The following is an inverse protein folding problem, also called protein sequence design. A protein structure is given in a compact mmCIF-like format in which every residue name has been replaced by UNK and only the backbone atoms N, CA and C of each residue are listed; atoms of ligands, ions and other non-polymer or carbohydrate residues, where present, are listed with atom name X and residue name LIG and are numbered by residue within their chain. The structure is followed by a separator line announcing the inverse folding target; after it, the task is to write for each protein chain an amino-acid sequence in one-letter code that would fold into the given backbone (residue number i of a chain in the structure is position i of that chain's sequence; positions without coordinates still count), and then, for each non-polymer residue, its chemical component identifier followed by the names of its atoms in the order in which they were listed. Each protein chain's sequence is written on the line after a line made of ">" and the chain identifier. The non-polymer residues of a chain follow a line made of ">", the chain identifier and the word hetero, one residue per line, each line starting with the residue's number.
data_IF_485400841864
#
_entry.id   IF_485400841864
#
_cell.length_a   1.000
_cell.length_b   1.000
_cell.length_c   1.000
_cell.angle_alpha   90.00
_cell.angle_beta   90.00
_cell.angle_gamma   90.00
#
_symmetry.space_group_name_H-M   'P 1'
#
loop_
_entity.id
_entity.type
_entity.pdbx_description
1 polymer ?
#
# COMPACT_ATOMS: atom_id res chain seq x y z
N UNK A 1 45.52 10.09 4.61
CA UNK A 1 45.88 11.31 5.71
C UNK A 1 44.37 11.35 6.71
N UNK A 2 44.43 10.78 7.78
CA UNK A 2 43.47 11.22 8.66
C UNK A 2 43.11 12.68 8.94
N UNK A 3 42.03 12.99 8.62
CA UNK A 3 41.34 14.31 8.96
C UNK A 3 40.22 14.41 10.40
N UNK A 4 40.90 15.41 10.96
CA UNK A 4 40.83 15.22 12.25
C UNK A 4 39.32 16.39 12.65
N UNK A 5 38.59 15.50 12.59
CA UNK A 5 37.11 15.38 12.79
C UNK A 5 36.31 14.63 13.31
N UNK A 6 35.34 14.86 14.62
CA UNK A 6 34.16 13.71 15.05
C UNK A 6 33.77 13.02 13.90
N UNK A 7 34.09 11.68 14.06
CA UNK A 7 33.72 10.10 13.05
C UNK A 7 32.23 10.62 12.05
N UNK A 8 31.41 11.57 12.92
CA UNK A 8 30.20 11.51 12.48
C UNK A 8 30.05 13.22 11.22
N UNK A 9 31.12 13.95 10.97
CA UNK A 9 31.02 14.93 10.08
C UNK A 9 31.99 14.19 9.12
N UNK A 10 32.47 13.15 8.86
CA UNK A 10 33.23 12.39 7.66
C UNK A 10 32.16 12.59 6.64
N UNK A 11 32.45 13.20 5.89
CA UNK A 11 31.67 13.16 4.67
C UNK A 11 31.12 11.75 3.67
N UNK A 12 31.92 10.71 3.85
CA UNK A 12 32.03 9.55 3.85
C UNK A 12 31.16 8.55 4.59
N UNK A 13 30.91 9.17 5.87
CA UNK A 13 30.20 8.38 6.85
C UNK A 13 28.42 9.29 7.05
N UNK A 14 28.15 10.29 6.88
CA UNK A 14 27.13 11.19 6.15
C UNK A 14 26.53 10.93 4.82
N UNK A 15 27.89 9.95 3.84
CA UNK A 15 26.80 10.26 2.68
C UNK A 15 26.46 8.69 2.84
N UNK A 16 27.31 7.89 3.28
CA UNK A 16 26.89 6.00 3.88
C UNK A 16 25.43 5.90 5.05
N UNK A 17 25.29 6.78 5.49
CA UNK A 17 24.49 6.74 6.75
C UNK A 17 22.90 7.16 5.80
N UNK A 18 23.04 8.39 4.97
CA UNK A 18 22.23 9.01 4.10
C UNK A 18 21.43 7.65 3.38
N UNK A 19 22.46 6.85 2.71
CA UNK A 19 22.34 5.72 1.68
C UNK A 19 21.75 4.78 3.10
N UNK A 20 21.64 4.48 3.86
CA UNK A 20 21.33 3.41 5.05
C UNK A 20 19.54 3.93 5.14
N UNK A 21 19.83 5.08 6.05
CA UNK A 21 18.83 5.68 6.41
C UNK A 21 17.71 5.91 4.83
N UNK A 22 18.28 6.27 3.98
CA UNK A 22 17.03 6.28 3.11
C UNK A 22 16.04 4.85 2.60
N UNK A 23 17.79 3.23 2.74
CA UNK A 23 16.81 2.54 2.45
C UNK A 23 16.36 1.75 3.45
N UNK A 24 16.31 2.09 5.23
CA UNK A 24 15.27 1.96 6.38
C UNK A 24 14.02 2.85 6.05
N UNK A 25 13.95 3.75 5.46
CA UNK A 25 12.80 4.86 5.21
C UNK A 25 12.16 3.96 4.11
N UNK A 26 12.01 3.74 2.96
CA UNK A 26 11.91 2.82 1.97
C UNK A 26 11.44 1.60 2.76
N UNK A 27 11.77 0.91 3.43
CA UNK A 27 11.65 -0.38 3.63
C UNK A 27 9.98 -0.12 5.06
N UNK A 28 10.28 1.22 6.21
CA UNK A 28 9.18 1.85 6.77
C UNK A 28 7.81 1.99 5.73
N UNK A 29 8.62 2.73 4.98
CA UNK A 29 7.11 2.93 4.03
C UNK A 29 5.87 1.76 3.71
N UNK A 30 7.14 0.98 2.67
CA UNK A 30 6.49 -0.47 2.04
C UNK A 30 6.31 -1.25 3.48
N UNK A 31 6.46 -1.64 4.33
CA UNK A 31 5.92 -2.44 5.43
C UNK A 31 4.69 -1.71 5.97
N UNK A 32 4.81 -0.32 6.45
CA UNK A 32 3.20 0.08 6.65
C UNK A 32 2.07 -0.06 5.64
N UNK A 33 2.45 0.17 4.23
CA UNK A 33 1.35 0.25 3.30
C UNK A 33 1.08 -1.19 3.23
N UNK A 34 1.91 -2.14 3.48
CA UNK A 34 1.19 -3.92 2.98
C UNK A 34 1.15 -3.81 4.43
N UNK A 35 1.16 -3.47 5.73
CA UNK A 35 0.71 -4.21 7.15
C UNK A 35 -0.27 -3.35 7.35
N UNK A 36 -0.20 -1.95 7.27
CA UNK A 36 -1.01 -1.28 8.00
C UNK A 36 -2.30 -0.97 6.99
N UNK A 37 -2.75 -1.40 6.28
CA UNK A 37 -3.74 -1.39 5.41
C UNK A 37 -3.66 0.13 4.76
N UNK A 38 -2.60 0.88 4.93
CA UNK A 38 -2.53 2.98 4.21
C UNK A 38 -2.34 2.33 2.75
N UNK A 39 -3.38 2.37 1.91
CA UNK A 39 -3.10 1.86 0.27
C UNK A 39 -2.56 3.42 -0.46
N UNK A 40 -2.44 4.79 0.45
CA UNK A 40 -2.33 6.06 0.08
C UNK A 40 -0.53 6.04 -0.10
N UNK A 41 0.43 5.44 0.35
CA UNK A 41 1.92 5.33 0.59
C UNK A 41 2.41 4.52 -1.02
N UNK A 42 2.96 5.40 -1.55
CA UNK A 42 3.54 4.98 -2.94
C UNK A 42 4.46 4.17 -3.04
N UNK A 43 4.29 2.75 -2.13
CA UNK A 43 5.77 1.66 -2.25
C UNK A 43 5.80 1.62 -3.87
N UNK A 44 5.18 1.15 -4.60
CA UNK A 44 5.30 0.59 -5.97
C UNK A 44 6.83 1.61 -6.65
N UNK A 45 6.22 2.84 -6.67
CA UNK A 45 7.27 4.21 -6.47
C UNK A 45 8.52 3.62 -6.19
N UNK A 46 8.61 3.35 -4.85
CA UNK A 46 9.58 3.53 -4.30
C UNK A 46 11.07 2.44 -4.24
N UNK A 47 9.78 1.07 -4.62
CA UNK A 47 10.86 0.02 -4.95
C UNK A 47 11.10 -0.19 -6.26
N UNK A 48 10.51 0.54 -7.29
CA UNK A 48 10.70 0.76 -8.66
C UNK A 48 12.30 1.30 -8.65
N UNK A 49 12.12 3.18 -7.42
CA UNK A 49 12.92 4.07 -7.40
C UNK A 49 14.55 3.63 -7.25
N UNK A 50 14.20 2.46 -6.13
CA UNK A 50 15.66 1.88 -5.23
C UNK A 50 16.41 1.03 -5.91
N UNK A 51 15.22 0.72 -7.15
CA UNK A 51 16.05 -0.52 -7.89
C UNK A 51 16.80 0.55 -8.93
N UNK A 52 16.65 1.45 -9.73
CA UNK A 52 16.86 2.69 -10.31
C UNK A 52 18.01 2.89 -9.98
N UNK A 53 17.87 3.40 -9.23
CA UNK A 53 19.38 4.35 -7.91
C UNK A 53 20.24 3.14 -7.53
N UNK A 54 19.96 1.97 -7.95
CA UNK A 54 21.32 1.24 -7.54
C UNK A 54 21.91 0.67 -8.90
N UNK A 55 21.16 0.72 -10.20
CA UNK A 55 21.82 0.51 -11.20
C UNK A 55 22.65 2.13 -11.81
N UNK A 56 22.57 3.46 -11.02
CA UNK A 56 23.54 4.42 -11.20
C UNK A 56 24.60 4.03 -11.00
N UNK A 57 25.16 3.34 -9.73
CA UNK A 57 26.52 3.05 -8.94
C UNK A 57 26.43 4.03 -7.87
N UNK A 58 25.58 4.10 -7.16
CA UNK A 58 25.13 4.80 -6.04
C UNK A 58 26.25 4.03 -4.75
N UNK A 59 27.32 4.16 -4.71
CA UNK A 59 28.37 3.62 -3.86
C UNK A 59 28.09 3.00 -2.80
N UNK A 60 26.91 3.42 -2.11
CA UNK A 60 26.83 2.85 -1.10
C UNK A 60 25.53 2.14 -0.67
N UNK A 61 24.63 1.88 -1.71
CA UNK A 61 23.69 0.76 -1.48
C UNK A 61 23.96 -0.69 -1.84
N UNK A 62 23.70 -1.34 -1.20
CA UNK A 62 23.71 -2.84 -1.16
C UNK A 62 23.43 -3.51 -2.54
N UNK A 63 24.13 -5.14 -3.14
CA UNK A 63 24.18 -5.09 -4.24
C UNK A 63 22.27 -4.99 -4.43
N UNK A 64 22.01 -5.44 -6.19
CA UNK A 64 20.34 -5.07 -6.30
C UNK A 64 19.88 -6.98 -5.81
N UNK A 65 20.30 -7.73 -5.62
CA UNK A 65 20.22 -9.16 -4.74
C UNK A 65 20.04 -8.79 -3.12
N UNK A 66 21.15 -8.06 -2.80
CA UNK A 66 20.39 -7.65 -1.59
C UNK A 66 19.51 -6.96 -1.23
N UNK A 67 19.08 -5.52 -1.93
CA UNK A 67 18.47 -4.64 -2.25
C UNK A 67 16.94 -5.06 -2.16
N UNK A 68 16.75 -6.44 -3.35
CA UNK A 68 16.02 -7.27 -3.85
C UNK A 68 14.95 -7.95 -2.53
N UNK A 69 16.47 -8.39 -1.78
CA UNK A 69 16.09 -9.85 -0.76
C UNK A 69 15.28 -9.21 0.53
N UNK A 70 15.67 -7.60 0.69
CA UNK A 70 15.63 -6.90 2.00
C UNK A 70 13.82 -6.36 1.73
N UNK A 71 13.77 -6.00 0.39
CA UNK A 71 12.31 -5.26 -0.17
C UNK A 71 11.17 -6.62 0.39
N UNK A 72 11.71 -7.77 -0.36
CA UNK A 72 11.00 -8.73 -0.28
C UNK A 72 10.79 -9.56 0.95
N UNK A 73 11.30 -8.99 2.01
CA UNK A 73 11.62 -9.66 3.23
C UNK A 73 10.77 -8.28 3.95
N UNK A 74 10.73 -7.10 3.51
CA UNK A 74 9.98 -5.86 4.63
C UNK A 74 8.74 -5.98 3.95
N UNK A 75 8.26 -6.62 2.56
CA UNK A 75 7.10 -6.59 1.97
C UNK A 75 6.62 -7.76 2.68
N UNK A 76 6.83 -9.61 2.74
CA UNK A 76 6.53 -10.60 2.88
C UNK A 76 6.16 -10.24 4.79
N UNK A 77 7.42 -9.52 5.29
CA UNK A 77 6.59 -9.10 7.12
C UNK A 77 5.31 -8.39 7.11
N UNK A 78 5.34 -6.92 6.32
CA UNK A 78 4.12 -6.34 6.17
C UNK A 78 3.16 -7.36 6.12
N UNK A 79 2.73 -7.77 4.86
CA UNK A 79 1.60 -8.98 4.24
C UNK A 79 1.25 -9.86 5.74
N UNK A 80 2.22 -10.26 6.44
CA UNK A 80 2.05 -10.93 7.40
C UNK A 80 1.69 -10.45 8.94
N UNK A 81 2.18 -9.11 9.20
CA UNK A 81 1.41 -8.77 9.79
C UNK A 81 -0.11 -8.32 9.72
N UNK A 82 -0.63 -8.12 8.12
CA UNK A 82 -1.84 -7.54 8.00
C UNK A 82 -2.95 -8.70 7.90
N UNK A 83 -2.06 -9.97 7.83
CA UNK A 83 -2.98 -11.28 7.99
C UNK A 83 -2.94 -11.28 9.56
N UNK A 84 -2.14 -11.44 10.65
CA UNK A 84 -2.51 -11.81 11.72
C UNK A 84 -3.35 -10.32 12.32
N UNK A 85 -3.53 -9.10 12.09
CA UNK A 85 -4.15 -8.27 11.93
C UNK A 85 -5.58 -8.79 11.75
N UNK A 86 -5.74 -9.25 10.44
CA UNK A 86 -7.35 -9.83 9.89
C UNK A 86 -7.87 -10.67 10.70
N UNK A 87 -6.86 -11.89 11.44
CA UNK A 87 -6.91 -13.09 11.94
C UNK A 87 -7.24 -13.51 13.87
N UNK A 88 -7.00 -11.81 13.99
CA UNK A 88 -6.71 -11.56 15.60
C UNK A 88 -8.13 -10.40 15.91
N UNK A 89 -7.96 -9.32 15.25
CA UNK A 89 -8.95 -8.05 15.17
C UNK A 89 -10.18 -8.47 14.78
N UNK A 90 -10.02 -9.67 13.70
CA UNK A 90 -11.57 -10.44 12.71
C UNK A 90 -12.35 -10.38 13.57
N UNK A 91 -12.29 -11.00 15.25
CA UNK A 91 -13.28 -11.74 15.85
C UNK A 91 -13.60 -10.16 17.10
N UNK A 92 -12.22 -9.22 17.28
CA UNK A 92 -12.77 -8.33 17.86
C UNK A 92 -13.53 -7.29 17.40
N UNK A 93 -13.09 -6.69 16.19
CA UNK A 93 -14.17 -5.32 15.56
C UNK A 93 -15.67 -6.27 15.36
N UNK A 94 -15.60 -7.42 15.00
CA UNK A 94 -17.29 -7.73 14.95
C UNK A 94 -17.79 -8.44 15.66
N UNK A 95 -17.45 -8.72 16.86
CA UNK A 95 -17.91 -8.84 18.24
C UNK A 95 -19.23 -7.87 18.87
N UNK A 96 -18.76 -6.59 18.09
CA UNK A 96 -20.19 -5.68 18.02
C UNK A 96 -21.52 -5.93 17.40
N UNK A 97 -22.53 -6.46 17.87
CA UNK A 97 -23.47 -6.75 16.92
C UNK A 97 -24.54 -5.59 16.31
N UNK A 98 -24.17 -4.19 17.08
CA UNK A 98 -24.74 -2.94 16.11
C UNK A 98 -24.12 -2.20 15.21
N UNK A 99 -23.45 -2.55 14.55
CA UNK A 99 -22.64 -1.83 12.87
C UNK A 99 -23.65 -2.94 11.82
N UNK A 100 -24.51 -1.93 11.27
CA UNK A 100 -25.42 -1.93 10.35
C UNK A 100 -24.48 -2.30 8.43
N UNK A 101 -22.67 -2.54 8.79
CA UNK A 101 -22.07 -2.70 8.48
C UNK A 101 -21.57 -3.85 7.51
N UNK A 102 -22.00 -5.33 7.85
CA UNK A 102 -21.41 -6.54 7.82
C UNK A 102 -22.36 -7.90 8.57
N UNK A 103 -23.15 -8.40 7.52
CA UNK A 103 -24.00 -9.29 7.56
C UNK A 103 -23.08 -10.56 7.53
N UNK A 104 -23.13 -11.77 8.30
CA UNK A 104 -22.37 -13.02 7.96
C UNK A 104 -22.34 -13.46 6.66
N UNK A 105 -22.86 -13.42 6.06
CA UNK A 105 -23.25 -13.65 4.87
C UNK A 105 -22.05 -13.27 3.99
N UNK A 106 -21.40 -12.45 4.17
CA UNK A 106 -20.01 -11.74 3.61
C UNK A 106 -18.34 -12.61 4.38
N UNK A 107 -19.01 -13.19 5.51
CA UNK A 107 -18.03 -14.21 6.11
C UNK A 107 -17.46 -15.17 4.93
N UNK A 108 -18.88 -16.27 4.92
CA UNK A 108 -19.12 -16.98 4.50
C UNK A 108 -18.70 -16.88 2.79
N UNK A 109 -19.06 -16.23 2.73
CA UNK A 109 -18.91 -15.61 1.23
C UNK A 109 -16.86 -14.93 0.69
N UNK A 110 -16.41 -14.40 1.74
CA UNK A 110 -15.27 -14.55 1.54
C UNK A 110 -14.41 -15.68 1.73
N UNK A 111 -14.84 -16.82 2.95
CA UNK A 111 -14.93 -17.86 2.84
C UNK A 111 -14.86 -19.01 1.31
N UNK A 112 -15.81 -18.64 0.76
CA UNK A 112 -16.44 -19.18 -0.41
C UNK A 112 -15.74 -18.91 -1.84
N UNK A 113 -14.99 -17.70 -1.50
CA UNK A 113 -14.31 -17.00 -2.56
C UNK A 113 -12.96 -17.77 -2.31
N UNK A 114 -12.62 -17.85 -1.15
CA UNK A 114 -11.19 -18.27 -0.83
C UNK A 114 -10.70 -19.70 -1.03
N UNK A 115 -12.23 -20.35 -0.85
CA UNK A 115 -12.41 -21.65 -1.22
C UNK A 115 -12.66 -22.17 -2.89
N UNK A 116 -12.99 -21.40 -3.34
CA UNK A 116 -13.20 -21.58 -4.56
C UNK A 116 -11.71 -20.83 -5.80
N UNK A 117 -11.69 -19.86 -5.54
CA UNK A 117 -10.24 -19.12 -5.88
C UNK A 117 -9.11 -19.82 -5.58
N UNK A 118 -8.59 -20.55 -4.28
CA UNK A 118 -7.64 -20.75 -3.82
C UNK A 118 -6.67 -19.70 -3.55
N UNK A 119 -5.65 -20.43 -3.57
CA UNK A 119 -4.08 -19.85 -3.31
C UNK A 119 -3.75 -18.37 -4.64
N UNK A 120 -4.08 -18.64 -5.55
CA UNK A 120 -3.41 -18.35 -6.42
C UNK A 120 -4.52 -16.69 -6.76
N UNK A 121 -5.32 -16.52 -6.41
CA UNK A 121 -5.66 -15.00 -6.11
C UNK A 121 -4.73 -14.33 -5.04
N UNK A 122 -4.31 -14.68 -4.07
CA UNK A 122 -3.12 -14.26 -3.41
C UNK A 122 -2.24 -14.02 -3.99
N UNK A 123 -1.68 -14.77 -5.04
CA UNK A 123 -0.67 -13.94 -5.97
C UNK A 123 -0.91 -13.06 -6.90
N UNK A 124 -2.38 -13.50 -7.80
CA UNK A 124 -2.50 -11.94 -9.04
C UNK A 124 -2.85 -10.86 -7.63
N UNK A 125 -3.35 -10.63 -6.80
CA UNK A 125 -3.90 -9.76 -5.42
C UNK A 125 -2.36 -8.78 -5.66
N UNK A 126 -1.08 -10.02 -5.26
CA UNK A 126 0.25 -8.32 -5.48
C UNK A 126 0.43 -7.32 -6.19
N UNK A 127 -0.20 -7.72 -7.41
CA UNK A 127 -0.19 -7.01 -8.91
C UNK A 127 -0.87 -5.71 -8.70
N UNK A 128 -1.97 -5.61 -8.07
CA UNK A 128 -2.80 -4.80 -8.01
C UNK A 128 -2.92 -3.86 -7.07
N UNK A 129 -2.31 -2.62 -6.69
CA UNK A 129 -1.84 -2.14 -5.33
C UNK A 129 -2.99 -2.14 -3.96
N UNK A 130 -4.25 -1.53 -5.02
CA UNK A 130 -4.94 -1.78 -3.65
C UNK A 130 -5.68 -2.86 -3.16
N UNK A 131 -5.90 -4.72 -4.30
CA UNK A 131 -6.36 -5.31 -3.70
C UNK A 131 -5.19 -6.06 -2.27
N UNK A 132 -3.60 -5.75 -2.82
CA UNK A 132 -2.89 -6.50 -2.37
C UNK A 132 -2.82 -6.03 -0.68
N UNK A 133 -3.62 -4.58 0.08
CA UNK A 133 -3.54 -4.75 1.35
C UNK A 133 -4.32 -5.36 2.16
N UNK A 134 -5.66 -5.39 1.07
CA UNK A 134 -7.09 -5.72 1.18
C UNK A 134 -7.06 -7.40 1.71
N UNK A 135 -6.05 -8.12 0.77
CA UNK A 135 -5.96 -9.19 0.59
C UNK A 135 -5.46 -10.34 1.69
N UNK A 136 -4.68 -9.92 2.65
CA UNK A 136 -3.75 -9.98 3.28
C UNK A 136 -4.91 -10.48 4.37
N UNK A 137 -5.45 -9.15 4.92
CA UNK A 137 -6.62 -8.91 5.98
C UNK A 137 -7.65 -10.08 5.69
N UNK A 138 -8.32 -9.67 4.48
CA UNK A 138 -9.19 -10.87 3.76
C UNK A 138 -9.06 -12.32 4.70
N UNK A 139 -7.81 -12.38 4.12
CA UNK A 139 -7.08 -13.73 4.20
C UNK A 139 -7.10 -14.06 5.43
N UNK A 140 -6.68 -12.96 6.37
CA UNK A 140 -6.61 -13.26 7.83
C UNK A 140 -8.20 -13.33 8.35
N UNK A 141 -9.35 -12.71 7.87
CA UNK A 141 -10.59 -12.77 8.72
C UNK A 141 -11.35 -14.00 8.38
N UNK A 142 -11.02 -14.66 6.51
CA UNK A 142 -11.66 -15.97 6.52
C UNK A 142 -11.25 -17.05 7.00
N UNK A 143 -10.08 -16.64 7.80
CA UNK A 143 -9.31 -17.32 8.99
C UNK A 143 -8.85 -19.11 7.80
N UNK A 144 -7.96 -18.82 6.59
CA UNK A 144 -7.48 -19.45 5.99
C UNK A 144 -6.09 -19.94 6.79
N UNK A 145 -5.65 -21.13 5.80
CA UNK A 145 -5.05 -22.09 6.93
C UNK A 145 -3.49 -21.21 6.42
N UNK A 146 -2.89 -20.78 7.69
CA UNK A 146 -1.37 -19.95 7.42
C UNK A 146 -0.45 -20.19 6.47
N UNK A 147 -0.22 -22.15 6.69
CA UNK A 147 0.80 -22.46 5.59
C UNK A 147 0.24 -22.03 3.95
N UNK A 148 -1.04 -22.20 3.49
CA UNK A 148 -1.48 -22.00 2.46
C UNK A 148 -1.76 -20.53 2.15
N UNK A 149 -2.06 -19.84 3.07
CA UNK A 149 -1.52 -18.22 2.86
C UNK A 149 -0.20 -17.50 2.83
N UNK A 150 0.75 -18.10 3.78
CA UNK A 150 2.33 -17.60 3.57
C UNK A 150 3.03 -17.86 2.26
N UNK A 151 2.68 -19.07 1.64
CA UNK A 151 2.86 -20.05 0.35
C UNK A 151 2.78 -19.24 -0.86
N UNK A 152 1.70 -19.30 -0.79
CA UNK A 152 0.92 -18.18 -2.41
C UNK A 152 1.23 -16.42 -2.04
N UNK A 153 1.32 -16.08 -1.00
CA UNK A 153 1.23 -14.65 -0.31
C UNK A 153 2.55 -14.12 -0.32
N UNK A 154 3.59 -15.47 -0.32
CA UNK A 154 5.34 -15.46 -0.45
C UNK A 154 5.59 -15.31 -1.72
N UNK A 155 5.12 -16.58 -2.93
CA UNK A 155 5.11 -16.33 -4.25
C UNK A 155 4.84 -15.08 -4.77
N UNK A 156 3.68 -14.35 -4.50
CA UNK A 156 3.10 -13.51 -5.27
C UNK A 156 4.19 -12.25 -4.86
N UNK A 157 4.46 -12.17 -3.60
CA UNK A 157 5.63 -10.58 -3.07
C UNK A 157 6.46 -10.93 -3.26
N UNK A 158 7.36 -12.52 -3.93
CA UNK A 158 8.77 -12.25 -4.16
C UNK A 158 8.52 -12.05 -5.78
N UNK A 159 7.61 -12.63 -6.77
CA UNK A 159 6.99 -11.71 -7.70
C UNK A 159 7.23 -10.32 -8.18
N UNK A 160 6.29 -9.68 -6.53
CA UNK A 160 5.76 -8.76 -7.11
C UNK A 160 7.21 -7.40 -6.36
N UNK A 161 7.20 -7.78 -5.23
CA UNK A 161 8.46 -6.52 -4.82
C UNK A 161 9.89 -7.18 -5.32
N UNK A 162 10.71 -8.59 -5.37
CA UNK A 162 11.42 -8.76 -6.66
C UNK A 162 11.69 -8.21 -8.01
N UNK A 163 10.48 -8.53 -8.73
CA UNK A 163 9.79 -8.13 -9.96
C UNK A 163 10.51 -6.41 -10.09
N UNK A 164 9.54 -5.74 -9.39
CA UNK A 164 9.55 -4.39 -9.54
C UNK A 164 10.67 -3.78 -8.84
N UNK A 165 11.63 -4.51 -8.11
CA UNK A 165 12.71 -3.78 -7.88
C UNK A 165 13.95 -4.21 -9.31
N UNK A 166 13.87 -5.18 -9.63
CA UNK A 166 14.91 -5.81 -10.68
C UNK A 166 14.71 -4.96 -12.25
N UNK A 167 13.16 -4.65 -12.18
CA UNK A 167 12.58 -4.01 -13.46
C UNK A 167 13.19 -2.67 -13.34
N UNK A 168 12.95 -1.98 -12.59
CA UNK A 168 13.92 -0.48 -11.71
C UNK A 168 15.23 -0.78 -12.14
N UNK A 169 16.18 -1.85 -11.65
CA UNK A 169 17.54 -1.90 -12.10
C UNK A 169 17.84 -1.64 -13.31
N UNK A 170 16.97 -3.38 -14.12
CA UNK A 170 17.01 -3.23 -15.78
C UNK A 170 16.95 -1.80 -16.57
N UNK A 171 15.49 -1.01 -15.98
CA UNK A 171 15.50 0.63 -16.66
C UNK A 171 16.20 1.41 -15.87
N UNK A 172 16.78 1.52 -15.10
CA UNK A 172 17.84 2.44 -14.61
C UNK A 172 19.36 1.99 -15.07
N UNK A 173 19.46 0.88 -15.68
CA UNK A 173 20.85 1.07 -16.81
C UNK A 173 20.53 1.43 -18.09
N UNK A 174 19.34 1.93 -18.39
CA UNK A 174 19.37 2.20 -20.44
C UNK A 174 19.63 3.77 -20.24
N UNK A 175 20.55 3.85 -20.97
CA UNK A 175 21.71 5.54 -21.21
C UNK A 175 20.16 6.80 -20.99
N UNK A 176 19.43 6.21 -21.76
CA UNK A 176 17.76 7.42 -22.16
C UNK A 176 17.49 8.00 -20.71
N UNK A 177 17.46 6.91 -19.82
CA UNK A 177 16.98 6.93 -18.71
C UNK A 177 18.01 7.60 -17.39
N UNK A 178 18.95 6.50 -17.54
CA UNK A 178 20.41 7.23 -16.71
C UNK A 178 20.42 8.88 -17.30
N UNK A 179 20.39 9.60 -18.02
CA UNK A 179 20.02 10.42 -18.56
C UNK A 179 19.30 12.16 -17.81
N UNK A 180 18.02 11.19 -17.24
CA UNK A 180 16.96 11.66 -17.27
C UNK A 180 16.12 11.24 -15.72
N UNK A 181 16.99 10.95 -14.87
CA UNK A 181 16.55 10.07 -13.49
C UNK A 181 15.44 10.88 -12.85
N UNK A 182 15.57 11.89 -12.19
CA UNK A 182 14.53 13.16 -11.83
C UNK A 182 13.54 13.17 -12.49
N UNK A 183 13.51 13.68 -14.00
CA UNK A 183 12.10 13.41 -14.88
C UNK A 183 11.25 11.96 -14.23
N UNK A 184 12.12 11.15 -14.20
CA UNK A 184 11.52 9.34 -13.74
C UNK A 184 10.61 9.28 -13.09
N UNK A 185 11.75 9.97 -11.95
CA UNK A 185 11.43 9.97 -10.43
C UNK A 185 9.94 11.02 -10.01
N UNK A 186 10.09 11.90 -10.88
CA UNK A 186 8.79 12.85 -10.86
C UNK A 186 7.84 12.17 -11.71
N UNK A 187 7.61 11.79 -12.58
CA UNK A 187 6.43 11.05 -13.40
C UNK A 187 6.16 9.98 -12.89
N UNK A 188 6.90 9.18 -11.80
CA UNK A 188 6.55 7.63 -11.17
C UNK A 188 5.59 8.41 -9.72
N UNK A 189 6.21 9.33 -9.06
CA UNK A 189 5.52 10.05 -8.45
C UNK A 189 4.43 10.64 -8.59
N UNK A 190 4.42 11.23 -10.14
CA UNK A 190 2.67 11.84 -10.64
C UNK A 190 1.92 10.71 -10.88
N UNK A 191 2.22 9.58 -11.47
CA UNK A 191 1.22 8.86 -11.35
C UNK A 191 0.90 7.99 -10.45
N UNK A 192 1.79 7.64 -9.34
CA UNK A 192 1.21 7.36 -8.26
C UNK A 192 0.25 7.92 -7.69
N UNK A 193 0.58 9.11 -7.54
CA UNK A 193 -0.48 10.43 -7.02
C UNK A 193 -1.42 10.55 -7.72
N UNK A 194 -1.43 11.00 -8.68
CA UNK A 194 -2.72 11.16 -9.50
C UNK A 194 -4.10 10.61 -9.62
N UNK A 195 -4.12 8.98 -9.44
CA UNK A 195 -4.61 8.15 -8.85
C UNK A 195 -5.98 8.53 -7.76
N UNK A 196 -5.24 8.92 -6.56
CA UNK A 196 -5.57 9.40 -5.42
C UNK A 196 -5.95 10.67 -5.24
N UNK A 197 -5.68 11.65 -5.98
CA UNK A 197 -6.01 12.99 -6.67
C UNK A 197 -7.19 12.97 -6.96
N UNK A 198 -7.20 12.52 -8.46
CA UNK A 198 -8.74 12.44 -8.73
C UNK A 198 -9.67 11.57 -8.21
N UNK A 199 -9.59 10.76 -7.78
CA UNK A 199 -10.63 10.09 -6.47
C UNK A 199 -10.50 11.12 -5.11
N UNK A 200 -9.67 11.80 -4.87
CA UNK A 200 -10.47 12.50 -3.43
C UNK A 200 -11.30 13.96 -4.52
N UNK A 201 -10.57 14.33 -5.77
CA UNK A 201 -11.14 15.40 -6.12
C UNK A 201 -12.76 14.64 -6.30
N UNK A 202 -13.11 13.80 -7.32
CA UNK A 202 -14.50 13.23 -7.14
C UNK A 202 -15.41 12.81 -6.36
N UNK A 203 -14.56 12.52 -5.04
CA UNK A 203 -15.32 12.41 -3.91
C UNK A 203 -15.78 12.98 -3.02
N UNK A 204 -15.22 14.97 -3.35
CA UNK A 204 -15.20 16.06 -2.88
C UNK A 204 -16.66 16.51 -3.98
N UNK A 205 -16.49 16.46 -4.98
CA UNK A 205 -17.64 16.71 -6.19
C UNK A 205 -18.85 15.94 -5.99
N UNK A 206 -19.24 14.64 -5.38
CA UNK A 206 -20.07 13.43 -5.06
C UNK A 206 -20.82 14.02 -3.72
N UNK A 207 -19.67 14.76 -2.54
CA UNK A 207 -20.17 14.93 -1.43
C UNK A 207 -21.01 16.33 -1.49
N UNK A 208 -20.12 17.19 -2.60
CA UNK A 208 -20.69 18.73 -2.63
C UNK A 208 -22.48 18.78 -3.09
N UNK A 209 -22.57 17.73 -4.36
CA UNK A 209 -23.51 17.77 -4.93
C UNK A 209 -24.93 17.01 -4.03
N UNK A 210 -24.19 15.99 -2.88
CA UNK A 210 -24.92 15.40 -2.03
C UNK A 210 -25.57 16.05 -1.22
N UNK A 211 -24.69 17.43 -0.37
CA UNK A 211 -25.02 18.34 0.55
C UNK A 211 -25.70 19.39 0.14
N UNK A 212 -25.66 19.42 -1.06
CA UNK A 212 -27.15 20.48 -1.99
C UNK A 212 -28.41 20.23 -2.09
N UNK A 213 -28.42 18.71 -2.28
CA UNK A 213 -29.41 18.29 -2.53
C UNK A 213 -30.29 18.04 -1.05
N UNK A 214 -29.47 17.90 0.19
CA UNK A 214 -29.91 17.74 0.76
C UNK A 214 -30.64 18.88 1.34
N UNK A 215 -30.13 20.14 1.25
CA UNK A 215 -30.61 22.00 1.24
C UNK A 215 -31.42 22.27 0.72
N UNK A 216 -31.68 21.71 -0.88
CA UNK A 216 -32.92 22.12 -1.30
C UNK A 216 -34.09 21.16 -0.73
N UNK A 217 -33.89 19.55 -0.56
CA UNK A 217 -34.85 19.33 -0.01
C UNK A 217 -35.19 19.31 1.36
N UNK A 218 -34.70 20.21 2.30
CA UNK A 218 -34.60 20.87 3.34
C UNK A 218 -35.64 22.40 3.31
N UNK A 219 -35.41 22.83 1.93
CA UNK A 219 -36.11 24.06 2.07
C UNK A 219 -37.54 24.11 0.98
N UNK A 220 -37.86 22.71 0.31
CA UNK A 220 -38.51 22.51 -0.21
C UNK A 220 -39.81 21.74 0.58
N UNK A 221 -39.53 21.55 2.06
CA UNK A 221 -40.91 21.08 2.56
C UNK A 221 -41.46 22.24 3.08
N UNK A 222 -43.31 21.57 2.40
CA UNK A 222 -44.24 22.79 2.28
C UNK A 222 -44.60 22.77 3.72
N UNK A 223 -44.67 23.87 4.07
CA UNK A 223 -45.04 24.28 5.21
C UNK A 223 -46.94 24.32 5.18
N UNK A 224 -47.64 22.78 5.70
CA UNK A 224 -48.63 22.85 5.66
C UNK A 224 -49.69 21.80 6.37
N UNK A 225 -48.26 22.09 7.57
CA UNK A 225 -49.12 20.43 8.62
C UNK A 225 -48.98 21.73 9.92
N UNK A 226 -49.23 22.72 10.34
CA UNK A 226 -49.59 23.79 11.10
C UNK A 226 -50.81 24.21 11.69
N UNK A 227 -52.23 24.32 10.40
CA UNK A 227 -52.90 24.86 10.50
C UNK A 227 -53.98 23.80 10.24
N UNK A 228 -54.85 22.95 11.45
CA UNK A 228 -56.12 21.83 10.92
C UNK A 228 -56.59 21.24 12.33
N UNK A 229 -57.36 22.58 12.86
CA UNK A 229 -58.35 22.05 13.74
C UNK A 229 -57.87 21.52 15.45
N UNK A 230 -57.91 22.52 16.21
CA UNK A 230 -58.06 22.62 17.10
C UNK A 230 -59.95 22.62 17.06
N UNK A 231 -60.73 21.59 17.64
CA UNK A 231 -62.19 21.99 18.15
C UNK A 231 -62.47 20.98 18.77
#
# INVERSE_FOLDING_TARGET
>A
MHTLGPSFLDPEHIISSLGTAALIGVMAIVFIEVGLLFPILPGDSLLFTAGALVAHGGSHLPSIWWLSLIMVLTAYAGTQCGYWIGRTLGPRVFSRPDSKIFKQEHIDQTYAYFDKYGGRTLVIAQFIPFVRTYASVAAGVGRMRYSHFALYNGIGVVLWAGGVTWLGYGLGNITFIKKNIEVLLVLIVLVSVAPVLVEAWRARRRSRVARLATLEAADGAPATALDRDEA
#
